data_IF_166454240904
#
_entry.id   IF_166454240904
#
_cell.length_a   1.000
_cell.length_b   1.000
_cell.length_c   1.000
_cell.angle_alpha   90.00
_cell.angle_beta   90.00
_cell.angle_gamma   90.00
#
_symmetry.space_group_name_H-M   'P 1'
#
loop_
_entity.id
_entity.type
_entity.pdbx_description
1 polymer ?
#
# COMPACT_ATOMS: atom_id res chain seq x y z
N UNK A 1 56.55 -9.27 -54.86
CA UNK A 1 55.48 -7.93 -55.74
C UNK A 1 54.53 -8.57 -54.13
N UNK A 2 53.84 -7.60 -53.26
CA UNK A 2 52.41 -8.09 -52.79
C UNK A 2 51.82 -8.16 -52.80
N UNK A 3 50.44 -8.87 -52.38
CA UNK A 3 49.72 -8.24 -51.27
C UNK A 3 49.43 -10.21 -50.40
N UNK A 4 49.67 -10.15 -49.26
CA UNK A 4 48.85 -11.14 -48.37
C UNK A 4 47.21 -9.57 -48.39
N UNK A 5 45.75 -10.65 -48.42
CA UNK A 5 44.93 -10.09 -48.23
C UNK A 5 44.85 -10.62 -46.64
N UNK A 6 45.04 -9.89 -45.58
CA UNK A 6 44.21 -9.66 -44.41
C UNK A 6 42.63 -9.39 -44.37
N UNK A 7 41.94 -10.50 -44.64
CA UNK A 7 40.41 -10.15 -44.28
C UNK A 7 40.15 -9.76 -42.61
N UNK A 8 40.11 -8.58 -42.18
CA UNK A 8 39.83 -7.90 -40.98
C UNK A 8 38.40 -8.56 -40.52
N UNK A 9 38.11 -9.53 -40.12
CA UNK A 9 36.75 -10.04 -39.44
C UNK A 9 36.40 -9.07 -38.15
N UNK A 10 35.65 -7.79 -38.39
CA UNK A 10 35.46 -7.36 -37.57
C UNK A 10 34.24 -7.35 -37.10
N UNK A 11 34.64 -8.14 -35.87
CA UNK A 11 33.90 -8.54 -34.57
C UNK A 11 32.78 -7.45 -34.38
N UNK A 12 31.91 -6.88 -34.91
CA UNK A 12 30.60 -6.25 -34.20
C UNK A 12 30.19 -7.17 -33.07
N UNK A 13 30.81 -7.14 -32.27
CA UNK A 13 30.16 -7.09 -30.72
C UNK A 13 29.22 -6.25 -30.94
N UNK A 14 27.90 -6.88 -30.40
CA UNK A 14 27.19 -6.36 -29.66
C UNK A 14 27.18 -6.31 -28.27
N UNK A 15 27.41 -5.16 -28.06
CA UNK A 15 27.91 -4.88 -26.30
C UNK A 15 26.21 -4.90 -26.16
N UNK A 16 26.07 -5.84 -25.65
CA UNK A 16 24.68 -5.82 -24.91
C UNK A 16 24.76 -4.97 -23.62
N UNK A 17 24.39 -3.55 -23.57
CA UNK A 17 24.67 -3.05 -22.36
C UNK A 17 23.72 -3.20 -21.50
N UNK A 18 23.99 -4.33 -21.03
CA UNK A 18 23.10 -4.31 -19.70
C UNK A 18 22.79 -3.68 -19.02
N UNK A 19 21.37 -3.30 -18.79
CA UNK A 19 20.83 -1.96 -18.46
C UNK A 19 20.43 -3.03 -17.17
N UNK A 20 21.58 -2.72 -15.97
CA UNK A 20 21.66 -3.10 -14.67
C UNK A 20 20.22 -2.23 -14.22
N UNK A 21 19.62 -1.11 -14.77
CA UNK A 21 18.58 -0.84 -14.03
C UNK A 21 17.33 -1.20 -13.46
N UNK A 22 17.05 -1.99 -14.03
CA UNK A 22 16.05 -2.88 -13.86
C UNK A 22 15.04 -2.94 -12.15
N UNK A 23 13.95 -3.23 -12.25
CA UNK A 23 13.11 -3.40 -10.73
C UNK A 23 13.42 -4.64 -9.89
N UNK A 24 13.28 -4.08 -8.41
CA UNK A 24 12.90 -5.43 -7.56
C UNK A 24 12.18 -5.02 -6.63
N UNK A 25 11.50 -5.44 -5.97
CA UNK A 25 10.92 -5.47 -4.37
C UNK A 25 12.19 -5.29 -3.39
N UNK A 26 12.02 -4.30 -2.56
CA UNK A 26 12.77 -3.87 -1.49
C UNK A 26 11.38 -4.11 -0.34
N UNK A 27 10.38 -3.72 -0.25
CA UNK A 27 9.18 -4.13 0.56
C UNK A 27 8.36 -4.29 0.02
N UNK A 28 7.75 -5.98 0.69
CA UNK A 28 8.20 -6.82 1.26
C UNK A 28 9.95 -7.36 1.56
N UNK A 29 10.46 -7.22 2.57
CA UNK A 29 11.72 -7.93 2.05
C UNK A 29 11.99 -9.59 1.54
N UNK A 30 12.50 -9.51 0.34
CA UNK A 30 12.17 -10.48 -0.80
C UNK A 30 13.55 -11.89 -0.25
N UNK A 31 13.06 -13.25 -0.42
CA UNK A 31 13.73 -14.42 -0.15
C UNK A 31 15.22 -13.73 -0.57
N UNK A 32 16.30 -14.28 -0.60
CA UNK A 32 17.75 -14.31 -0.77
C UNK A 32 18.34 -12.59 -1.43
N UNK A 33 18.12 -11.81 -0.61
CA UNK A 33 17.88 -10.64 -1.10
C UNK A 33 19.45 -9.93 -1.72
N UNK A 34 20.25 -10.75 -0.90
CA UNK A 34 21.46 -10.58 -1.53
C UNK A 34 22.02 -11.20 -2.61
N UNK A 35 21.14 -12.25 -3.58
CA UNK A 35 21.70 -12.33 -4.56
C UNK A 35 20.55 -12.28 -5.90
N UNK A 36 19.45 -11.63 -5.43
CA UNK A 36 18.09 -11.13 -6.23
C UNK A 36 19.05 -10.12 -7.24
N UNK A 37 18.76 -10.54 -8.21
CA UNK A 37 19.16 -9.71 -9.46
C UNK A 37 17.82 -8.90 -10.33
N UNK A 38 18.01 -7.88 -10.69
CA UNK A 38 16.65 -6.88 -11.27
C UNK A 38 16.68 -6.92 -12.56
N UNK A 39 16.90 -8.49 -13.46
CA UNK A 39 16.51 -9.04 -14.69
C UNK A 39 15.26 -9.69 -14.68
N UNK A 40 14.05 -9.46 -15.50
CA UNK A 40 13.07 -10.11 -15.70
C UNK A 40 13.26 -11.55 -15.64
N UNK A 41 11.98 -12.30 -15.48
CA UNK A 41 12.17 -13.74 -15.71
C UNK A 41 13.04 -14.33 -17.27
N UNK A 42 13.05 -15.33 -17.12
CA UNK A 42 13.89 -16.33 -18.13
C UNK A 42 12.86 -15.88 -19.38
N UNK A 43 12.56 -15.47 -20.78
CA UNK A 43 11.66 -15.82 -21.73
C UNK A 43 11.00 -17.07 -21.61
N UNK A 44 11.98 -18.25 -21.75
CA UNK A 44 11.29 -19.98 -21.40
C UNK A 44 10.66 -20.13 -21.06
N UNK A 45 10.83 -19.19 -19.34
CA UNK A 45 10.09 -19.86 -17.65
C UNK A 45 10.91 -20.60 -17.05
N UNK A 46 12.40 -20.77 -17.54
CA UNK A 46 13.45 -21.91 -16.38
C UNK A 46 13.38 -20.83 -15.20
N UNK A 47 13.65 -20.08 -14.89
CA UNK A 47 13.63 -19.51 -13.39
C UNK A 47 12.47 -19.09 -13.20
N UNK A 48 11.07 -19.80 -12.96
CA UNK A 48 10.11 -19.33 -13.31
C UNK A 48 10.16 -20.78 -11.85
N UNK A 49 9.33 -20.66 -10.92
CA UNK A 49 9.28 -19.22 -9.90
C UNK A 49 9.47 -18.53 -8.90
N UNK A 50 10.30 -17.19 -8.75
CA UNK A 50 10.91 -16.68 -8.08
C UNK A 50 11.91 -16.57 -8.42
N UNK A 51 12.40 -16.42 -9.42
CA UNK A 51 13.85 -16.50 -10.24
C UNK A 51 14.84 -17.71 -9.42
N UNK A 52 14.44 -18.48 -9.92
CA UNK A 52 15.12 -20.04 -9.37
C UNK A 52 16.43 -19.59 -9.52
N UNK A 53 17.00 -19.98 -8.79
CA UNK A 53 18.90 -20.00 -8.76
C UNK A 53 19.76 -20.18 -6.69
N UNK A 54 20.12 -20.43 -6.90
CA UNK A 54 21.18 -20.81 -5.38
C UNK A 54 20.61 -20.10 -4.13
N UNK A 55 20.16 -20.72 -3.65
CA UNK A 55 19.77 -19.67 -2.01
C UNK A 55 18.32 -18.93 -2.36
N UNK A 56 17.80 -19.36 -3.58
CA UNK A 56 16.29 -18.74 -3.92
C UNK A 56 15.47 -18.38 -2.75
N UNK A 57 15.36 -19.28 -2.11
CA UNK A 57 14.38 -19.78 -0.84
C UNK A 57 15.25 -19.02 0.82
N UNK A 58 16.41 -18.60 0.89
CA UNK A 58 16.73 -18.04 1.81
C UNK A 58 16.48 -16.85 2.59
N UNK A 59 16.16 -17.01 3.78
CA UNK A 59 15.19 -16.06 4.57
C UNK A 59 16.49 -15.04 4.65
N UNK A 60 15.87 -13.76 4.18
CA UNK A 60 16.19 -12.79 4.69
C UNK A 60 15.95 -11.57 5.72
N UNK A 61 14.38 -12.16 5.42
CA UNK A 61 13.58 -11.51 7.28
C UNK A 61 12.25 -11.48 6.52
N UNK A 62 11.76 -12.77 7.59
CA UNK A 62 10.20 -13.23 8.18
C UNK A 62 9.65 -12.15 8.06
N UNK A 63 8.54 -11.56 7.01
CA UNK A 63 7.96 -10.10 6.67
C UNK A 63 6.40 -10.49 7.53
N UNK A 64 6.08 -9.91 8.76
CA UNK A 64 4.89 -10.03 9.30
C UNK A 64 4.02 -9.60 9.37
N UNK A 65 2.85 -9.54 8.27
CA UNK A 65 1.96 -9.10 7.75
C UNK A 65 0.48 -9.40 8.43
N UNK A 66 0.07 -8.55 9.47
CA UNK A 66 -1.46 -8.47 9.83
C UNK A 66 -2.26 -8.07 9.09
N UNK A 67 -3.54 -9.35 9.16
CA UNK A 67 -4.70 -9.28 7.91
C UNK A 67 -5.51 -7.93 8.51
N UNK A 68 -5.89 -7.19 7.21
CA UNK A 68 -6.29 -5.82 7.16
C UNK A 68 -5.37 -4.66 7.81
N UNK A 69 -4.28 -4.98 7.99
CA UNK A 69 -2.98 -4.21 8.05
C UNK A 69 -2.90 -3.22 6.66
N UNK A 70 -2.35 -1.92 7.00
CA UNK A 70 -1.91 -1.29 5.70
C UNK A 70 -0.30 -1.86 5.38
N UNK A 71 -0.15 -2.32 4.24
CA UNK A 71 1.21 -2.72 4.21
C UNK A 71 1.69 -1.95 2.75
N UNK A 72 3.00 -2.00 3.15
CA UNK A 72 3.65 -0.72 1.81
C UNK A 72 4.26 -2.01 0.74
N UNK A 73 4.12 -1.51 -0.52
CA UNK A 73 4.87 -1.95 -1.49
C UNK A 73 5.70 -0.72 -2.00
N UNK A 74 7.17 -1.47 -2.04
CA UNK A 74 8.20 -0.45 -2.59
C UNK A 74 9.35 -0.88 -2.92
N UNK A 75 9.91 -0.52 -3.78
CA UNK A 75 10.96 -1.10 -5.10
C UNK A 75 12.15 -0.79 -4.77
N UNK A 76 13.07 -1.26 -5.43
CA UNK A 76 14.87 -0.37 -5.82
C UNK A 76 14.69 -0.59 -7.20
N UNK A 77 15.60 0.05 -8.31
CA UNK A 77 15.74 0.41 -9.51
C UNK A 77 15.68 1.29 -9.97
N UNK A 78 15.92 1.48 -11.55
CA UNK A 78 15.40 2.61 -11.93
C UNK A 78 14.90 2.72 -13.50
N UNK A 79 15.22 1.44 -14.16
CA UNK A 79 13.75 1.14 -15.59
C UNK A 79 13.30 0.25 -15.09
N UNK A 80 11.96 1.80 -14.97
CA UNK A 80 10.61 1.35 -15.08
C UNK A 80 9.77 1.32 -15.85
N UNK A 81 10.20 1.41 -17.17
CA UNK A 81 9.39 0.82 -18.55
C UNK A 81 8.24 2.07 -18.60
N UNK A 82 8.05 2.93 -18.42
CA UNK A 82 6.63 3.20 -18.59
C UNK A 82 5.53 3.11 -17.75
N UNK A 83 6.00 2.49 -16.61
CA UNK A 83 5.16 1.87 -15.68
C UNK A 83 4.45 0.14 -16.38
N UNK A 84 3.14 -0.37 -15.97
CA UNK A 84 2.62 -1.30 -16.99
C UNK A 84 1.83 -1.72 -15.26
N UNK A 85 1.90 -2.98 -15.41
CA UNK A 85 0.55 -3.37 -14.35
C UNK A 85 1.18 -4.96 -13.28
N UNK A 86 0.91 -4.61 -12.18
CA UNK A 86 1.34 -5.79 -10.87
C UNK A 86 0.32 -6.16 -10.51
N UNK A 87 0.76 -7.90 -10.00
CA UNK A 87 0.18 -8.13 -9.00
C UNK A 87 0.70 -8.65 -7.75
N UNK A 88 0.39 -8.49 -6.66
CA UNK A 88 0.64 -9.26 -5.20
C UNK A 88 -0.39 -10.93 -5.69
N UNK A 89 0.38 -11.49 -5.08
CA UNK A 89 0.36 -13.44 -5.58
C UNK A 89 0.78 -13.96 -3.89
N UNK A 90 0.01 -14.59 -3.06
CA UNK A 90 0.69 -15.84 -2.60
C UNK A 90 0.16 -17.00 -2.47
N UNK A 91 1.11 -17.83 -1.94
CA UNK A 91 0.90 -19.65 -2.34
C UNK A 91 1.83 -20.07 -0.51
N UNK A 92 0.88 -21.23 -0.11
CA UNK A 92 1.25 -21.74 1.30
C UNK A 92 2.50 -22.45 0.88
N UNK A 93 3.14 -22.71 -0.02
CA UNK A 93 4.31 -23.01 -0.13
C UNK A 93 5.35 -22.70 0.02
N UNK A 94 6.16 -22.35 0.80
CA UNK A 94 7.61 -21.83 1.20
C UNK A 94 8.88 -22.03 0.64
N UNK A 95 8.64 -22.85 -0.40
CA UNK A 95 9.31 -23.17 -1.91
C UNK A 95 8.65 -23.41 -2.88
N UNK A 96 8.02 -22.32 -3.63
CA UNK A 96 7.58 -22.61 -4.62
C UNK A 96 7.98 -23.47 -5.73
N UNK A 97 7.24 -23.93 -6.62
CA UNK A 97 7.24 -24.78 -7.77
C UNK A 97 6.59 -24.18 -8.89
N UNK A 98 6.78 -24.47 -10.36
CA UNK A 98 6.23 -24.51 -11.48
C UNK A 98 4.67 -25.14 -11.59
N UNK A 99 4.34 -25.92 -10.48
CA UNK A 99 2.78 -26.28 -9.90
C UNK A 99 2.36 -26.05 -9.06
N UNK A 100 2.83 -24.82 -8.36
CA UNK A 100 2.44 -24.03 -7.32
C UNK A 100 1.56 -23.33 -7.50
N UNK A 101 0.32 -23.07 -6.75
CA UNK A 101 -1.25 -22.72 -6.76
C UNK A 101 -0.11 -20.96 -6.24
N UNK A 102 -0.76 -20.08 -6.83
CA UNK A 102 -0.53 -18.48 -6.68
C UNK A 102 -1.86 -17.98 -6.79
N UNK A 103 -2.57 -17.78 -5.51
CA UNK A 103 -3.51 -16.25 -5.28
C UNK A 103 -3.37 -15.33 -5.39
N UNK A 104 -4.05 -14.07 -6.28
CA UNK A 104 -3.70 -12.95 -6.46
C UNK A 104 -4.41 -12.36 -4.86
N UNK A 105 -4.13 -11.36 -4.07
CA UNK A 105 -4.46 -10.56 -2.87
C UNK A 105 -4.69 -9.58 -3.46
N UNK A 106 -4.02 -8.89 -4.79
CA UNK A 106 -3.73 -7.23 -5.17
C UNK A 106 -3.80 -7.08 -6.48
N UNK A 107 -4.25 -6.13 -7.19
CA UNK A 107 -4.02 -5.81 -8.67
C UNK A 107 -3.35 -4.82 -8.86
N UNK A 108 -2.53 -4.30 -9.05
CA UNK A 108 -2.34 -2.50 -9.65
C UNK A 108 -2.16 -2.56 -11.26
N UNK A 109 -3.40 -1.70 -11.82
CA UNK A 109 -3.51 -1.36 -12.90
C UNK A 109 -3.14 -0.39 -13.85
N UNK A 110 -1.67 -0.37 -13.95
CA UNK A 110 -1.02 0.82 -14.73
C UNK A 110 -0.47 2.08 -13.79
N UNK A 111 0.69 2.33 -13.76
CA UNK A 111 1.68 3.13 -13.27
C UNK A 111 2.63 2.40 -12.48
N UNK A 112 2.44 0.86 -12.12
CA UNK A 112 3.16 0.25 -11.02
C UNK A 112 5.19 -0.43 -12.13
N UNK A 113 5.99 0.00 -11.64
CA UNK A 113 5.99 0.21 -10.24
C UNK A 113 6.64 1.87 -10.45
N UNK A 114 6.03 2.71 -11.29
CA UNK A 114 5.95 3.93 -11.56
C UNK A 114 5.45 4.51 -12.50
N UNK A 115 4.51 5.28 -12.14
CA UNK A 115 3.68 6.81 -13.18
C UNK A 115 4.76 7.75 -13.32
N UNK A 116 5.72 7.48 -14.35
CA UNK A 116 6.67 7.42 -15.09
C UNK A 116 6.71 7.83 -16.65
N UNK A 117 6.92 8.89 -16.85
CA UNK A 117 6.91 8.31 -18.89
C UNK A 117 7.80 7.68 -19.29
N UNK A 118 9.10 7.36 -18.30
CA UNK A 118 10.14 6.48 -19.24
C UNK A 118 10.82 6.60 -17.89
N UNK A 119 11.94 5.86 -17.99
CA UNK A 119 12.73 5.01 -17.14
C UNK A 119 13.30 6.73 -15.97
N UNK A 120 13.57 6.45 -14.78
CA UNK A 120 14.29 6.79 -13.77
C UNK A 120 15.57 7.29 -13.95
N UNK A 121 15.99 8.13 -12.99
CA UNK A 121 17.74 8.42 -13.54
C UNK A 121 18.44 7.13 -12.77
N UNK A 122 19.17 6.35 -13.95
CA UNK A 122 20.18 5.83 -14.12
C UNK A 122 20.51 5.39 -12.74
N UNK A 123 20.32 4.01 -11.78
CA UNK A 123 20.47 3.93 -10.13
C UNK A 123 20.23 2.45 -10.37
N UNK A 124 20.66 1.37 -10.15
CA UNK A 124 20.38 0.19 -9.72
C UNK A 124 19.90 -0.06 -8.25
N UNK A 125 20.22 1.20 -7.06
CA UNK A 125 19.89 1.28 -6.28
C UNK A 125 19.04 2.27 -5.73
N UNK A 126 18.39 2.77 -6.68
CA UNK A 126 17.65 3.89 -6.92
C UNK A 126 16.12 3.80 -6.29
N UNK A 127 15.37 4.69 -5.71
CA UNK A 127 14.56 4.58 -4.50
C UNK A 127 13.81 5.03 -4.44
N UNK A 128 13.33 5.92 -6.12
CA UNK A 128 12.63 7.08 -6.88
C UNK A 128 11.10 6.79 -7.21
N UNK A 129 10.94 5.41 -7.37
CA UNK A 129 9.94 4.79 -7.90
C UNK A 129 9.17 5.01 -7.03
N UNK A 130 7.63 4.70 -7.46
CA UNK A 130 6.47 4.90 -6.58
C UNK A 130 5.95 4.07 -5.23
N UNK A 131 5.72 4.10 -4.53
CA UNK A 131 5.22 3.30 -3.20
C UNK A 131 4.00 2.94 -3.24
N UNK A 132 3.41 1.96 -3.15
CA UNK A 132 1.92 1.48 -3.00
C UNK A 132 1.33 1.09 -1.66
N UNK A 133 0.33 0.90 -1.46
CA UNK A 133 -0.42 0.80 0.02
C UNK A 133 -1.32 -0.82 -0.79
N UNK A 134 -0.93 -1.63 0.28
CA UNK A 134 -2.13 -2.70 0.20
C UNK A 134 -2.62 -3.43 1.75
N UNK A 135 -3.18 -4.21 1.65
CA UNK A 135 -3.87 -5.08 2.82
C UNK A 135 -3.53 -6.32 2.46
N UNK A 136 -3.42 -7.23 3.38
CA UNK A 136 -3.84 -8.80 3.52
C UNK A 136 -5.26 -8.82 3.66
N UNK A 137 -6.05 -9.07 2.56
CA UNK A 137 -7.54 -9.48 2.30
C UNK A 137 -8.30 -10.39 3.73
N UNK A 138 -9.34 -9.62 3.94
CA UNK A 138 -9.99 -9.98 5.71
C UNK A 138 -10.30 -11.83 5.04
N UNK A 139 -10.70 -12.42 6.25
CA UNK A 139 -10.66 -14.27 6.62
C UNK A 139 -9.61 -14.84 5.68
N UNK A 140 -8.28 -14.40 5.51
CA UNK A 140 -6.95 -14.85 5.08
C UNK A 140 -6.80 -16.06 6.23
N UNK A 141 -6.01 -16.90 5.93
CA UNK A 141 -5.47 -18.11 7.05
C UNK A 141 -4.60 -17.39 7.42
N UNK A 142 -4.48 -18.00 9.05
CA UNK A 142 -3.04 -17.74 9.49
C UNK A 142 -1.72 -18.45 9.01
N UNK A 143 -0.86 -18.26 8.95
CA UNK A 143 0.25 -18.81 8.89
C UNK A 143 1.49 -18.39 7.97
N UNK A 144 2.49 -19.30 6.98
CA UNK A 144 3.76 -18.82 6.86
C UNK A 144 3.29 -19.13 4.95
N UNK A 145 3.65 -18.38 4.16
CA UNK A 145 3.19 -18.16 3.04
C UNK A 145 4.25 -17.44 2.03
N UNK A 146 4.89 -17.96 0.89
CA UNK A 146 5.32 -16.85 -0.08
C UNK A 146 4.51 -16.09 -0.90
N UNK A 147 4.96 -14.59 -0.43
CA UNK A 147 4.15 -13.41 -1.55
C UNK A 147 5.16 -13.23 -2.77
N UNK A 148 4.60 -13.59 -3.84
CA UNK A 148 5.08 -12.70 -5.00
C UNK A 148 4.54 -11.58 -5.27
N UNK A 149 5.87 -10.56 -5.85
CA UNK A 149 5.64 -9.32 -7.11
C UNK A 149 6.11 -9.94 -8.16
N UNK A 150 4.50 -9.72 -8.96
CA UNK A 150 5.03 -10.22 -10.36
C UNK A 150 4.67 -8.68 -11.01
N UNK A 151 5.18 -8.48 -12.51
CA UNK A 151 5.28 -6.97 -13.55
C UNK A 151 5.12 -7.35 -14.58
N UNK A 152 4.42 -6.72 -15.10
CA UNK A 152 4.21 -7.04 -16.79
C UNK A 152 4.67 -5.47 -17.38
N UNK A 153 6.13 -5.21 -17.59
CA UNK A 153 6.28 -3.79 -18.31
C UNK A 153 5.48 -3.25 -19.26
N UNK A 154 4.78 -2.07 -19.47
CA UNK A 154 4.36 -1.29 -20.74
C UNK A 154 5.24 -1.48 -21.58
N UNK A 155 5.93 -1.05 -21.56
CA UNK A 155 7.06 -0.42 -22.71
C UNK A 155 8.27 -1.30 -23.04
N UNK A 156 8.99 -1.77 -23.78
CA UNK A 156 10.48 -2.38 -24.19
C UNK A 156 9.72 -3.92 -24.79
N UNK A 157 10.68 -5.04 -24.13
CA UNK A 157 10.60 -6.29 -24.51
C UNK A 157 9.21 -6.68 -23.53
N UNK A 158 8.46 -7.97 -24.40
CA UNK A 158 7.45 -8.10 -23.10
C UNK A 158 7.93 -9.59 -22.35
N UNK A 159 8.17 -8.71 -21.28
CA UNK A 159 8.35 -9.22 -19.88
C UNK A 159 7.92 -9.42 -18.86
N UNK A 160 8.01 -10.22 -17.97
CA UNK A 160 7.53 -10.89 -16.68
C UNK A 160 8.82 -10.57 -15.44
N UNK A 161 8.50 -9.80 -14.53
CA UNK A 161 8.79 -9.44 -13.66
C UNK A 161 8.33 -10.44 -12.35
N UNK A 162 9.22 -11.08 -11.50
CA UNK A 162 8.62 -11.36 -10.46
C UNK A 162 9.62 -11.54 -8.99
N UNK A 163 9.23 -11.18 -8.08
CA UNK A 163 9.99 -11.48 -7.02
C UNK A 163 9.21 -12.24 -5.97
N UNK A 164 10.00 -13.01 -4.88
CA UNK A 164 9.15 -13.33 -3.82
C UNK A 164 9.65 -12.93 -2.81
N UNK A 165 9.07 -13.24 -1.27
CA UNK A 165 9.30 -12.52 -0.28
C UNK A 165 8.34 -13.56 1.01
N UNK A 166 9.18 -14.10 1.62
CA UNK A 166 8.74 -14.87 2.88
C UNK A 166 7.79 -13.88 3.97
N UNK A 167 6.03 -14.50 3.99
CA UNK A 167 5.61 -13.57 4.53
C UNK A 167 5.37 -14.29 6.25
N UNK A 168 4.57 -14.39 6.88
CA UNK A 168 3.62 -14.95 7.95
C UNK A 168 2.68 -14.02 7.97
N UNK A 169 1.70 -14.73 8.08
CA UNK A 169 -0.12 -13.54 7.95
C UNK A 169 -0.56 -14.13 9.33
N UNK A 170 -0.90 -12.88 10.21
CA UNK A 170 -1.60 -12.94 11.90
C UNK A 170 -3.03 -12.05 11.57
N UNK A 171 -3.54 -12.32 12.67
CA UNK A 171 -4.88 -11.82 12.92
C UNK A 171 -5.83 -12.17 11.80
N UNK A 172 -5.72 -13.25 11.40
CA UNK A 172 -6.56 -14.24 10.25
C UNK A 172 -7.45 -15.22 10.80
N UNK A 173 -8.44 -15.81 9.94
CA UNK A 173 -8.90 -17.04 10.07
C UNK A 173 -8.21 -18.17 10.16
N UNK A 174 -8.88 -20.03 10.89
CA UNK A 174 -8.63 -20.47 10.48
C UNK A 174 -9.13 -21.38 9.67
N UNK A 175 -10.29 -20.91 8.64
CA UNK A 175 -10.48 -21.50 7.24
C UNK A 175 -10.05 -20.89 6.69
N UNK A 176 -10.03 -21.84 5.09
CA UNK A 176 -9.01 -21.51 3.68
C UNK A 176 -9.58 -21.23 2.95
N UNK A 177 -11.56 -20.76 2.88
CA UNK A 177 -12.69 -20.23 2.03
C UNK A 177 -11.86 -18.83 1.55
N UNK A 178 -11.60 -18.38 2.36
CA UNK A 178 -11.18 -16.60 1.66
C UNK A 178 -10.22 -17.10 0.53
N UNK A 179 -9.09 -17.63 0.67
CA UNK A 179 -7.88 -18.03 0.19
C UNK A 179 -8.43 -18.37 -1.40
N UNK A 180 -8.81 -19.81 -0.98
CA UNK A 180 -9.54 -20.62 -2.30
C UNK A 180 -10.43 -20.03 -3.10
N UNK A 181 -11.19 -18.74 -2.54
CA UNK A 181 -11.73 -17.85 -3.16
C UNK A 181 -11.25 -16.81 -4.37
N UNK A 182 -9.83 -16.83 -3.87
CA UNK A 182 -9.21 -16.02 -4.56
C UNK A 182 -8.74 -16.46 -6.14
N UNK A 183 -8.86 -15.59 -7.35
CA UNK A 183 -8.22 -15.78 -8.47
C UNK A 183 -6.76 -16.62 -8.85
N UNK A 184 -6.52 -16.96 -9.49
CA UNK A 184 -5.55 -17.31 -9.94
C UNK A 184 -4.49 -16.40 -10.27
N UNK A 185 -2.95 -16.47 -10.16
CA UNK A 185 -2.00 -14.97 -10.63
C UNK A 185 -1.62 -15.55 -12.46
N UNK A 186 -2.13 -13.98 -13.00
CA UNK A 186 -1.74 -14.36 -14.20
C UNK A 186 -0.28 -14.07 -14.76
N UNK A 187 0.05 -14.86 -15.79
CA UNK A 187 1.51 -15.34 -16.12
C UNK A 187 1.11 -15.37 -17.78
N UNK A 188 2.67 -14.74 -18.15
CA UNK A 188 2.83 -14.18 -19.43
C UNK A 188 4.31 -13.70 -19.79
N UNK A 189 4.83 -13.84 -21.24
CA UNK A 189 6.25 -13.71 -21.35
C UNK A 189 7.17 -14.36 -21.05
N UNK A 190 6.62 -15.88 -20.47
CA UNK A 190 7.67 -16.47 -19.70
C UNK A 190 7.82 -18.32 -20.77
N UNK A 191 7.49 -17.82 -22.04
CA UNK A 191 7.32 -19.23 -22.78
C UNK A 191 6.06 -20.06 -22.94
N UNK A 192 4.48 -19.48 -21.97
CA UNK A 192 3.78 -20.45 -21.49
C UNK A 192 2.15 -20.20 -22.85
N UNK A 193 2.72 -19.99 -24.03
CA UNK A 193 1.92 -19.09 -25.23
C UNK A 193 1.14 -18.20 -24.95
N UNK A 194 0.95 -17.24 -23.80
CA UNK A 194 0.74 -15.69 -23.74
C UNK A 194 1.19 -14.99 -23.74
N UNK A 195 1.13 -13.85 -24.19
CA UNK A 195 2.09 -12.56 -24.50
C UNK A 195 1.29 -11.39 -24.47
N UNK A 196 2.04 -10.44 -23.98
CA UNK A 196 1.03 -9.18 -23.44
C UNK A 196 1.88 -7.87 -24.56
N UNK A 197 0.76 -7.43 -24.87
CA UNK A 197 1.05 -6.11 -26.15
C UNK A 197 1.48 -4.94 -25.88
N UNK A 198 2.70 -4.34 -26.19
CA UNK A 198 3.39 -2.99 -25.94
C UNK A 198 2.24 -1.84 -25.85
N UNK A 199 2.97 -1.00 -24.68
CA UNK A 199 1.97 0.66 -24.79
C UNK A 199 1.04 0.59 -23.54
N UNK A 200 0.23 -0.60 -23.32
CA UNK A 200 -0.83 -0.72 -22.55
C UNK A 200 -0.33 -1.68 -21.64
N UNK A 201 -1.26 -0.57 -20.55
CA UNK A 201 -1.56 -0.99 -18.77
C UNK A 201 -2.11 -2.03 -18.75
N UNK A 202 -1.62 -3.19 -18.66
CA UNK A 202 -2.47 -4.01 -19.02
C UNK A 202 -3.19 -4.31 -17.66
N UNK A 203 -4.50 -4.77 -18.18
CA UNK A 203 -6.00 -4.96 -17.51
C UNK A 203 -5.58 -6.85 -17.02
N UNK A 204 -5.48 -6.83 -15.87
CA UNK A 204 -5.99 -8.61 -15.89
C UNK A 204 -7.01 -9.00 -16.28
N UNK A 205 -7.11 -9.92 -16.56
CA UNK A 205 -8.55 -11.04 -16.92
C UNK A 205 -9.16 -11.27 -15.98
N UNK A 206 -8.70 -11.80 -14.43
CA UNK A 206 -8.59 -11.86 -13.45
C UNK A 206 -8.08 -11.19 -12.28
N UNK A 207 -8.58 -9.53 -11.97
CA UNK A 207 -7.48 -8.93 -10.98
C UNK A 207 -7.99 -9.14 -9.75
N UNK A 208 -9.03 -9.95 -9.57
CA UNK A 208 -9.47 -10.19 -7.77
C UNK A 208 -9.97 -8.92 -7.84
N UNK A 209 -10.74 -9.05 -6.34
CA UNK A 209 -11.71 -8.07 -5.69
C UNK A 209 -10.73 -6.62 -4.97
N UNK A 210 -9.16 -6.77 -5.71
CA UNK A 210 -8.72 -5.05 -4.51
C UNK A 210 -7.90 -4.93 -5.39
N UNK A 211 -8.21 -4.26 -6.46
CA UNK A 211 -7.85 -3.18 -7.74
C UNK A 211 -7.63 -1.93 -7.64
N UNK A 212 -6.36 -1.31 -8.00
CA UNK A 212 -5.73 0.01 -7.95
C UNK A 212 -5.31 0.48 -9.35
N UNK A 213 -6.53 1.42 -9.74
CA UNK A 213 -5.67 1.91 -11.13
C UNK A 213 -4.76 3.20 -10.59
N UNK A 214 -3.62 3.02 -11.56
CA UNK A 214 -2.53 4.24 -11.67
C UNK A 214 -2.43 4.66 -13.23
N UNK A 215 -2.83 4.21 -13.97
CA UNK A 215 -1.67 4.47 -15.56
C UNK A 215 -3.57 5.42 -16.47
N UNK A 216 -2.42 5.63 -17.50
CA UNK A 216 -3.72 6.41 -18.63
C UNK A 216 -4.20 5.66 -19.81
N UNK A 217 -3.23 4.44 -20.19
CA UNK A 217 -3.05 3.84 -21.53
C UNK A 217 -3.78 2.35 -21.09
N UNK A 218 -4.37 2.06 -20.31
CA UNK A 218 -5.30 0.60 -19.72
C UNK A 218 -5.66 0.11 -21.39
N UNK A 219 -5.56 -1.50 -21.33
CA UNK A 219 -5.81 -2.23 -22.20
C UNK A 219 -5.82 -3.91 -21.69
N UNK A 220 -6.55 -4.25 -22.15
CA UNK A 220 -6.77 -5.90 -22.18
C UNK A 220 -6.37 -6.49 -23.01
N UNK A 221 -5.50 -6.29 -24.25
CA UNK A 221 -5.20 -6.85 -25.57
C UNK A 221 -4.06 -7.73 -24.82
N UNK A 222 -4.04 -9.04 -25.81
CA UNK A 222 -3.29 -10.56 -25.42
C UNK A 222 -3.35 -11.20 -26.36
N UNK A 223 -2.21 -11.26 -26.65
CA UNK A 223 -1.81 -12.90 -28.07
C UNK A 223 -1.23 -14.00 -27.49
N UNK A 224 -1.82 -15.08 -27.95
CA UNK A 224 -1.90 -16.46 -28.12
C UNK A 224 -2.52 -16.92 -26.82
N UNK A 225 -2.49 -17.86 -25.56
CA UNK A 225 -3.44 -19.02 -24.89
C UNK A 225 -3.15 -18.16 -23.65
N UNK A 226 -3.97 -17.08 -23.13
CA UNK A 226 -3.70 -16.38 -21.92
C UNK A 226 -4.65 -16.61 -21.22
N UNK A 227 -5.31 -17.95 -21.12
CA UNK A 227 -6.01 -18.22 -19.96
C UNK A 227 -7.69 -17.73 -19.97
N UNK A 228 -9.14 -17.92 -19.70
CA UNK A 228 -9.93 -17.40 -19.80
C UNK A 228 -9.88 -16.65 -18.75
N UNK A 229 -10.84 -15.05 -18.34
CA UNK A 229 -11.05 -14.85 -16.96
C UNK A 229 -12.44 -15.61 -16.56
N UNK A 230 -11.76 -16.35 -15.26
CA UNK A 230 -12.10 -17.01 -14.90
C UNK A 230 -13.35 -16.54 -13.57
N UNK A 231 -14.76 -16.69 -14.57
CA UNK A 231 -15.92 -15.85 -13.83
C UNK A 231 -16.09 -15.70 -12.48
N UNK A 232 -16.49 -14.58 -11.87
CA UNK A 232 -16.08 -14.27 -10.19
C UNK A 232 -17.11 -15.15 -9.79
N UNK A 233 -16.06 -16.30 -9.09
CA UNK A 233 -16.84 -17.02 -7.82
C UNK A 233 -16.95 -16.42 -7.37
N UNK A 234 -18.19 -15.78 -6.64
CA UNK A 234 -19.03 -14.82 -5.47
C UNK A 234 -19.42 -13.68 -6.10
N UNK A 235 -20.52 -13.27 -7.29
CA UNK A 235 -21.11 -12.26 -7.19
C UNK A 235 -22.33 -13.07 -7.43
N UNK A 236 -23.13 -12.81 -5.89
CA UNK A 236 -24.30 -12.28 -5.71
C UNK A 236 -24.47 -11.07 -6.03
N UNK A 237 -24.09 -10.68 -7.13
CA UNK A 237 -25.06 -9.52 -8.06
C UNK A 237 -26.11 -9.82 -8.17
N UNK A 238 -27.64 -10.19 -7.28
CA UNK A 238 -29.05 -10.49 -8.02
C UNK A 238 -29.83 -9.26 -8.33
N UNK A 239 -29.98 -8.60 -9.13
CA UNK A 239 -30.92 -7.87 -9.70
C UNK A 239 -32.28 -9.23 -9.79
N UNK A 240 -33.13 -9.36 -8.60
CA UNK A 240 -34.80 -9.91 -8.53
C UNK A 240 -35.20 -9.17 -7.69
N UNK A 241 -36.40 -9.11 -7.97
CA UNK A 241 -37.95 -8.14 -7.21
C UNK A 241 -38.37 -9.42 -6.55
N UNK A 242 -38.28 -9.58 -5.32
CA UNK A 242 -39.37 -10.57 -4.49
C UNK A 242 -39.21 -9.71 -3.27
N UNK A 243 -40.52 -9.43 -3.18
CA UNK A 243 -41.26 -9.29 -2.60
C UNK A 243 -41.43 -10.55 -1.38
N UNK A 244 -40.64 -10.17 0.64
CA UNK A 244 -40.55 -11.17 1.06
C UNK A 244 -40.18 -10.42 2.56
N UNK A 245 -40.97 -10.63 3.60
CA UNK A 245 -40.99 -9.97 4.79
C UNK A 245 -39.52 -10.53 5.64
N UNK A 246 -39.44 -9.38 6.38
CA UNK A 246 -37.93 -9.85 7.36
C UNK A 246 -38.43 -10.55 8.46
N UNK A 247 -37.32 -11.48 8.42
CA UNK A 247 -37.06 -11.99 10.07
C UNK A 247 -36.23 -10.50 10.68
N UNK A 248 -37.08 -10.75 12.25
CA UNK A 248 -36.59 -9.93 13.10
C UNK A 248 -35.01 -10.70 13.45
N UNK A 249 -34.35 -9.81 14.31
CA UNK A 249 -32.95 -9.69 14.98
C UNK A 249 -33.09 -10.57 16.18
N UNK A 250 -32.53 -11.54 16.46
CA UNK A 250 -32.33 -12.36 17.72
C UNK A 250 -31.40 -11.76 18.27
N UNK A 251 -31.39 -10.98 19.65
CA UNK A 251 -30.39 -10.51 20.42
C UNK A 251 -30.66 -12.12 21.53
N UNK A 252 -29.50 -12.54 21.58
CA UNK A 252 -28.58 -13.31 22.14
C UNK A 252 -29.39 -13.29 24.17
N UNK A 253 -30.19 -13.91 24.10
CA UNK A 253 -30.57 -13.84 26.14
C UNK A 253 -29.97 -14.66 26.97
N UNK A 254 -29.54 -13.96 28.08
CA UNK A 254 -28.92 -14.30 29.12
C UNK A 254 -29.84 -15.23 30.04
N UNK A 255 -29.21 -16.50 31.17
CA UNK A 255 -30.45 -16.43 31.19
C UNK A 255 -30.58 -16.17 32.98
N UNK A 256 -31.92 -16.07 33.28
CA UNK A 256 -32.00 -15.87 34.94
C UNK A 256 -32.89 -17.17 35.31
N UNK A 257 -33.21 -17.65 36.05
CA UNK A 257 -33.73 -18.18 37.44
C UNK A 257 -33.45 -19.37 38.13
N UNK A 258 -32.66 -19.16 39.25
CA UNK A 258 -33.51 -19.87 40.43
C UNK A 258 -33.80 -19.10 41.65
N UNK A 259 -34.78 -18.99 42.48
CA UNK A 259 -35.33 -17.92 43.38
C UNK A 259 -35.12 -18.48 44.72
N UNK A 260 -34.92 -17.90 45.49
CA UNK A 260 -35.09 -18.27 46.92
C UNK A 260 -33.20 -18.22 47.59
N UNK A 261 -33.85 -17.67 48.93
CA UNK A 261 -33.89 -16.34 49.53
C UNK A 261 -33.67 -16.46 50.96
N UNK A 262 -33.02 -15.74 51.63
CA UNK A 262 -32.80 -15.70 53.33
C UNK A 262 -31.60 -15.42 54.10
N UNK A 263 -32.14 -14.05 55.09
CA UNK A 263 -31.47 -13.31 55.41
C UNK A 263 -30.29 -13.65 56.48
N UNK A 264 -29.58 -12.25 56.37
CA UNK A 264 -28.17 -12.32 57.15
C UNK A 264 -28.15 -12.64 58.92
N UNK A 265 -27.36 -13.05 59.52
CA UNK A 265 -26.55 -12.65 60.53
C UNK A 265 -25.11 -13.73 60.93
N UNK A 266 -23.76 -12.95 61.26
CA UNK A 266 -22.93 -13.29 61.71
C UNK A 266 -23.24 -13.37 63.31
N UNK A 267 -21.83 -14.15 64.02
CA UNK A 267 -21.82 -15.68 64.76
C UNK A 267 -21.66 -15.54 66.29
N UNK A 268 -21.84 -16.69 66.86
CA UNK A 268 -21.46 -16.61 68.03
C UNK A 268 -20.29 -17.37 67.99
N UNK A 269 -19.12 -16.99 69.29
CA UNK A 269 -17.55 -17.79 69.44
C UNK A 269 -18.19 -18.18 70.80
N UNK A 270 -16.98 -19.47 70.78
CA UNK A 270 -16.52 -20.23 72.31
C UNK A 270 -15.18 -20.41 72.46
N UNK A 271 -14.48 -20.05 73.39
CA UNK A 271 -12.82 -20.13 74.06
C UNK A 271 -12.38 -21.30 73.83
N UNK A 272 -11.20 -20.98 73.87
CA UNK A 272 -10.27 -21.20 74.83
C UNK A 272 -9.05 -22.29 74.47
N UNK A 273 -7.88 -21.92 75.45
CA UNK A 273 -6.49 -22.10 75.61
C UNK A 273 -5.48 -22.27 75.20
N UNK A 274 -4.45 -21.10 75.61
CA UNK A 274 -2.97 -20.87 75.24
C UNK A 274 -2.18 -21.60 75.92
N UNK A 275 -0.61 -21.71 74.83
CA UNK A 275 0.72 -21.47 75.45
C UNK A 275 1.62 -21.77 74.01
N UNK A 276 2.68 -20.55 74.41
CA UNK A 276 3.52 -19.79 73.48
C UNK A 276 4.67 -20.72 74.18
N UNK A 277 6.19 -20.48 72.96
CA UNK A 277 6.48 -20.35 72.27
C UNK A 277 7.45 -20.70 71.22
N UNK A 278 7.74 -20.40 70.05
CA UNK A 278 8.74 -19.83 69.83
C UNK A 278 9.41 -19.19 68.25
N UNK A 279 9.60 -18.04 68.28
CA UNK A 279 10.17 -17.36 67.44
C UNK A 279 10.64 -16.72 65.60
N UNK A 280 10.69 -15.94 65.39
CA UNK A 280 10.56 -15.66 64.03
C UNK A 280 11.95 -14.39 64.37
N UNK A 281 12.94 -14.06 63.54
CA UNK A 281 13.76 -12.89 63.56
C UNK A 281 13.20 -11.98 62.71
N UNK A 282 13.88 -10.58 63.64
CA UNK A 282 13.16 -8.99 63.00
C UNK A 282 14.46 -8.19 62.28
N UNK A 283 13.98 -7.42 61.78
CA UNK A 283 14.78 -6.26 60.74
C UNK A 283 14.10 -5.98 59.62
N UNK A 284 13.69 -4.37 60.06
CA UNK A 284 14.24 -2.95 60.51
C UNK A 284 15.31 -2.54 59.44
N UNK A 285 15.55 -1.15 59.24
CA UNK A 285 15.13 0.09 59.72
C UNK A 285 15.06 0.74 58.27
N UNK A 286 13.98 1.78 57.96
CA UNK A 286 13.63 3.34 58.24
C UNK A 286 14.36 3.94 57.01
N UNK A 287 13.90 4.99 56.48
CA UNK A 287 12.47 6.06 57.22
C UNK A 287 12.81 7.32 56.67
N UNK A 288 12.22 8.59 55.98
CA UNK A 288 12.64 9.22 56.34
C UNK A 288 11.55 10.25 54.84
N UNK A 289 10.79 11.47 55.25
CA UNK A 289 10.28 11.59 53.88
C UNK A 289 11.00 13.41 53.91
N UNK A 290 10.64 14.16 52.72
CA UNK A 290 11.04 15.67 52.23
C UNK A 290 10.65 15.90 50.98
N UNK A 291 9.76 17.03 50.55
CA UNK A 291 9.50 17.28 49.38
C UNK A 291 10.08 18.19 48.75
N UNK A 292 9.39 17.94 47.40
CA UNK A 292 9.49 19.20 45.89
C UNK A 292 10.90 19.86 45.68
N UNK A 293 10.69 19.56 44.03
CA UNK A 293 11.31 21.14 43.62
C UNK A 293 11.96 20.22 42.15
N UNK A 294 11.22 20.23 41.10
CA UNK A 294 11.71 20.62 39.67
C UNK A 294 12.83 22.25 39.46
N UNK A 295 13.43 22.01 38.23
CA UNK A 295 13.91 21.51 37.34
C UNK A 295 14.88 21.28 36.84
N UNK A 296 15.73 20.86 35.70
CA UNK A 296 16.18 21.58 34.95
C UNK A 296 16.69 20.72 33.94
N UNK A 297 16.99 20.57 32.49
CA UNK A 297 17.27 20.20 31.13
C UNK A 297 18.60 19.28 31.70
N UNK A 298 18.55 17.96 30.54
CA UNK A 298 19.84 17.51 30.19
C UNK A 298 20.33 18.22 28.66
N UNK A 299 21.48 18.57 28.81
CA UNK A 299 21.91 18.86 27.50
C UNK A 299 22.68 17.82 26.55
N UNK A 300 22.28 17.68 25.41
CA UNK A 300 23.21 16.79 24.48
C UNK A 300 24.99 16.88 24.71
N UNK A 301 24.91 15.41 24.29
CA UNK A 301 26.79 15.32 24.00
C UNK A 301 27.50 16.08 22.73
N UNK A 302 28.26 17.02 23.32
CA UNK A 302 29.30 17.25 22.48
C UNK A 302 30.21 16.40 21.73
N UNK A 303 30.65 16.43 20.44
CA UNK A 303 31.89 15.22 19.76
C UNK A 303 32.94 15.67 20.23
N UNK A 304 33.69 14.07 20.17
CA UNK A 304 35.24 14.84 20.77
C UNK A 304 35.76 14.01 19.36
N UNK A 305 36.73 15.15 19.31
CA UNK A 305 37.80 14.68 17.90
C UNK A 305 39.13 13.97 18.64
N UNK A 306 40.23 13.09 17.87
CA UNK A 306 41.86 13.10 18.22
C UNK A 306 42.02 12.81 16.91
N UNK A 307 43.38 12.74 16.59
CA UNK A 307 44.18 13.42 15.57
C UNK A 307 44.84 12.60 14.85
N UNK A 308 45.30 13.14 13.88
CA UNK A 308 45.76 12.24 12.47
C UNK A 308 47.22 12.30 12.74
N UNK A 309 47.92 11.55 11.74
CA UNK A 309 49.50 11.56 11.08
C UNK A 309 49.34 10.50 9.46
N UNK A 310 49.44 11.37 8.47
CA UNK A 310 51.03 11.69 7.48
C UNK A 310 50.85 10.05 6.63
N UNK A 311 51.48 10.96 5.24
CA UNK A 311 51.93 11.74 4.87
C UNK A 311 52.50 11.05 3.10
N UNK A 312 51.86 12.34 2.38
CA UNK A 312 52.26 12.88 0.79
C UNK A 312 52.10 11.83 -0.24
N UNK A 313 52.56 12.72 -1.39
CA UNK A 313 52.18 13.50 -2.30
C UNK A 313 51.71 13.76 -3.42
N UNK A 314 50.80 15.21 -3.76
CA UNK A 314 49.34 14.98 -4.77
C UNK A 314 50.28 15.57 -6.30
N UNK A 315 49.43 15.89 -7.12
CA UNK A 315 48.99 17.21 -7.03
C UNK A 315 47.12 17.00 -7.69
N UNK A 316 46.50 18.07 -7.52
CA UNK A 316 45.73 19.19 -7.06
C UNK A 316 45.37 20.19 -8.17
N UNK A 317 43.84 19.78 -8.07
CA UNK A 317 43.02 21.02 -8.31
C UNK A 317 41.77 21.37 -7.17
N UNK A 318 41.40 22.54 -7.36
CA UNK A 318 40.46 23.33 -6.43
C UNK A 318 39.62 23.29 -7.16
N UNK A 319 38.16 23.30 -6.84
CA UNK A 319 37.44 23.71 -7.49
C UNK A 319 36.24 24.05 -6.23
N UNK A 320 35.97 25.10 -5.60
CA UNK A 320 35.34 25.85 -4.70
C UNK A 320 33.40 25.39 -4.69
N UNK A 321 32.88 24.26 -4.30
CA UNK A 321 31.31 24.15 -4.61
C UNK A 321 30.73 24.22 -2.88
N UNK A 322 30.35 25.72 -3.21
CA UNK A 322 29.14 26.23 -1.99
C UNK A 322 27.92 25.26 -2.11
N UNK A 323 27.46 24.49 -1.09
CA UNK A 323 26.32 23.85 -0.34
C UNK A 323 25.81 24.68 0.68
N UNK A 324 24.65 24.87 0.01
CA UNK A 324 23.11 24.80 0.66
C UNK A 324 22.46 24.19 1.67
N UNK A 325 22.69 24.25 2.81
CA UNK A 325 22.20 23.36 3.64
C UNK A 325 20.87 23.71 3.71
N UNK A 326 20.11 22.63 3.37
CA UNK A 326 18.47 23.10 3.42
C UNK A 326 18.10 22.00 4.82
N UNK A 327 18.09 22.89 6.30
CA UNK A 327 17.34 22.84 7.35
C UNK A 327 16.18 22.16 7.27
N UNK A 328 15.88 20.58 7.07
CA UNK A 328 14.55 20.23 7.33
C UNK A 328 13.55 20.21 8.64
N UNK A 329 12.84 20.88 9.25
CA UNK A 329 12.28 20.99 10.35
C UNK A 329 11.31 20.14 10.14
N UNK A 330 10.70 19.03 11.04
CA UNK A 330 9.91 18.24 11.02
C UNK A 330 8.87 18.48 11.91
N UNK A 331 7.55 18.85 11.83
CA UNK A 331 6.48 19.03 12.93
C UNK A 331 5.65 17.89 13.00
N UNK A 332 5.98 17.19 14.27
CA UNK A 332 5.11 15.96 14.64
C UNK A 332 4.08 16.45 15.41
N UNK A 333 2.70 16.40 14.70
CA UNK A 333 1.54 16.37 15.48
C UNK A 333 1.25 15.19 16.20
N UNK A 334 0.69 15.48 17.60
CA UNK A 334 0.41 14.89 18.65
C UNK A 334 -0.87 14.65 18.35
N UNK A 335 -2.31 14.01 18.14
CA UNK A 335 -3.33 14.45 18.04
C UNK A 335 -3.71 13.17 19.84
N UNK A 336 -3.39 14.39 20.78
CA UNK A 336 -4.30 13.86 21.70
C UNK A 336 -5.73 14.11 21.91
N UNK A 337 -6.52 12.92 22.04
CA UNK A 337 -8.15 13.11 22.22
C UNK A 337 -9.15 14.08 23.54
N UNK A 338 -9.52 15.27 23.10
CA UNK A 338 -9.78 15.83 23.79
C UNK A 338 -11.44 16.24 23.25
N UNK A 339 -12.45 16.52 24.54
CA UNK A 339 -13.93 16.45 24.03
C UNK A 339 -14.12 17.75 23.49
N UNK A 340 -15.52 17.58 22.52
CA UNK A 340 -16.08 18.50 21.53
C UNK A 340 -16.85 19.31 22.44
N UNK A 341 -16.90 21.02 21.63
CA UNK A 341 -17.59 21.58 22.03
C UNK A 341 -19.13 21.53 21.59
N UNK A 342 -19.89 22.32 22.54
CA UNK A 342 -21.29 22.69 22.46
C UNK A 342 -21.49 23.47 21.90
N UNK A 343 -22.79 23.54 21.06
CA UNK A 343 -22.52 25.07 20.13
C UNK A 343 -23.54 26.40 20.83
N UNK A 344 -23.71 27.54 20.09
CA UNK A 344 -24.22 28.47 20.22
C UNK A 344 -25.06 29.32 19.11
N UNK A 345 -26.98 29.68 18.91
CA UNK A 345 -27.28 30.02 17.89
C UNK A 345 -26.74 31.17 17.99
N UNK A 346 -27.15 32.08 16.66
CA UNK A 346 -26.97 33.58 16.80
C UNK A 346 -26.92 34.22 15.09
N UNK A 347 -27.81 34.59 15.01
CA UNK A 347 -28.56 35.05 13.60
C UNK A 347 -28.09 36.67 12.98
N UNK A 348 -27.66 36.62 11.52
CA UNK A 348 -28.04 37.97 10.86
C UNK A 348 -27.38 38.72 10.62
N UNK A 349 -27.47 38.71 9.22
CA UNK A 349 -28.03 40.16 7.83
C UNK A 349 -26.64 40.77 7.46
N UNK A 350 -26.64 40.78 5.72
CA UNK A 350 -26.29 41.59 4.44
C UNK A 350 -25.35 41.68 4.27
N UNK A 351 -24.71 41.63 3.34
CA UNK A 351 -25.76 41.69 1.57
C UNK A 351 -24.10 42.38 1.34
N UNK A 352 -24.52 42.09 -0.36
CA UNK A 352 -23.18 42.70 -1.64
C UNK A 352 -23.15 41.80 -2.70
N UNK A 353 -23.27 41.39 -3.60
CA UNK A 353 -22.91 41.03 -4.80
C UNK A 353 -22.16 41.48 -5.74
N UNK A 354 -21.06 41.75 -6.51
CA UNK A 354 -22.06 40.60 -7.86
C UNK A 354 -21.34 39.80 -8.82
N UNK A 355 -22.31 39.37 -9.77
CA UNK A 355 -21.77 38.79 -11.28
C UNK A 355 -20.95 37.35 -11.51
N UNK A 356 -21.87 36.01 -11.62
CA UNK A 356 -21.61 35.51 -12.74
C UNK A 356 -20.40 34.51 -12.79
N UNK A 357 -20.86 33.02 -13.04
CA UNK A 357 -21.18 32.30 -14.69
C UNK A 357 -21.85 31.41 -13.98
N UNK A 358 -22.39 31.08 -15.73
CA UNK A 358 -23.45 30.06 -15.41
C UNK A 358 -23.25 28.46 -16.43
N UNK A 359 -23.38 27.21 -16.07
CA UNK A 359 -22.61 26.22 -16.07
C UNK A 359 -23.63 25.12 -15.95
N UNK A 360 -24.33 24.48 -16.74
CA UNK A 360 -25.40 23.52 -15.92
C UNK A 360 -24.92 22.29 -15.48
N UNK A 361 -26.03 22.52 -14.28
CA UNK A 361 -25.75 21.19 -13.53
C UNK A 361 -26.49 20.02 -14.15
N UNK A 362 -26.20 18.73 -14.56
CA UNK A 362 -26.44 17.38 -14.83
C UNK A 362 -26.94 16.78 -13.61
N UNK A 363 -28.26 17.52 -13.35
CA UNK A 363 -29.04 16.52 -12.34
C UNK A 363 -29.23 14.89 -12.89
N UNK A 364 -28.82 14.09 -12.31
CA UNK A 364 -29.17 12.56 -12.27
C UNK A 364 -29.29 11.88 -10.63
N UNK A 365 -30.49 12.00 -10.18
CA UNK A 365 -31.27 11.72 -9.00
C UNK A 365 -31.30 10.45 -8.70
N UNK A 366 -30.69 9.83 -7.40
CA UNK A 366 -32.17 9.41 -6.75
C UNK A 366 -31.30 9.07 -5.00
N UNK A 367 -32.21 9.52 -4.67
CA UNK A 367 -32.87 8.48 -3.10
C UNK A 367 -31.83 9.03 -2.02
N UNK A 368 -31.73 9.70 -1.15
CA UNK A 368 -31.16 9.71 0.13
C UNK A 368 -31.23 11.05 1.18
N UNK A 369 -32.23 11.09 2.40
CA UNK A 369 -32.56 12.03 2.85
C UNK A 369 -31.36 12.09 4.01
N UNK A 370 -30.24 12.96 3.18
CA UNK A 370 -29.17 13.16 3.83
C UNK A 370 -29.25 14.55 4.88
N UNK A 371 -28.82 14.33 6.26
CA UNK A 371 -28.63 15.58 6.99
C UNK A 371 -27.91 15.59 7.63
N UNK A 372 -27.80 17.29 8.22
CA UNK A 372 -27.34 18.42 8.61
C UNK A 372 -26.09 18.76 7.70
N UNK A 373 -26.62 19.08 6.25
CA UNK A 373 -25.48 19.87 4.57
C UNK A 373 -24.85 18.71 4.06
N UNK A 374 -24.54 17.47 4.40
CA UNK A 374 -23.82 16.35 3.72
C UNK A 374 -25.22 15.90 2.51
N UNK A 375 -24.48 15.38 1.44
CA UNK A 375 -24.68 14.85 0.01
C UNK A 375 -24.76 13.85 -0.14
N UNK A 376 -25.65 13.59 -1.02
CA UNK A 376 -25.89 11.64 -1.68
C UNK A 376 -25.20 11.43 -2.51
N UNK A 377 -24.73 10.27 -2.03
CA UNK A 377 -23.47 9.59 -3.20
C UNK A 377 -23.71 8.49 -2.99
N UNK A 378 -23.48 7.40 -4.49
CA UNK A 378 -23.70 6.36 -4.73
C UNK A 378 -22.85 5.10 -4.19
N UNK A 379 -21.87 5.62 -4.00
CA UNK A 379 -20.53 4.71 -3.58
C UNK A 379 -19.92 5.07 -2.50
N UNK A 380 -20.05 4.11 -1.46
CA UNK A 380 -19.14 4.05 0.00
C UNK A 380 -17.77 4.33 -0.56
N UNK A 381 -17.03 5.57 0.23
CA UNK A 381 -15.77 5.00 0.04
C UNK A 381 -15.12 6.68 -1.70
N UNK A 382 -15.82 6.35 -1.75
CA UNK A 382 -15.69 7.75 -3.28
C UNK A 382 -15.36 9.20 -2.29
N UNK A 383 -15.05 10.12 -3.00
CA UNK A 383 -14.71 11.66 -3.21
C UNK A 383 -15.54 11.55 -3.47
N UNK A 384 -16.62 13.06 -3.25
CA UNK A 384 -17.79 13.60 -3.62
C UNK A 384 -17.25 15.28 -3.31
N UNK A 385 -17.14 15.58 -4.67
CA UNK A 385 -16.86 17.46 -4.82
C UNK A 385 -17.96 17.74 -4.49
N UNK A 386 -18.13 18.60 -3.15
CA UNK A 386 -18.96 20.01 -2.69
C UNK A 386 -18.80 20.98 -3.11
N UNK A 387 -19.72 22.11 -3.77
CA UNK A 387 -18.99 22.66 -3.99
C UNK A 387 -17.51 23.24 -4.94
N UNK A 388 -16.99 24.18 -4.86
CA UNK A 388 -15.92 24.54 -5.18
C UNK A 388 -14.83 24.82 -4.01
N UNK A 389 -15.18 24.60 -3.00
CA UNK A 389 -13.91 24.70 -1.84
C UNK A 389 -14.06 23.09 -0.75
N UNK A 390 -14.99 22.40 -1.07
CA UNK A 390 -15.26 21.54 0.04
C UNK A 390 -15.24 19.80 -0.96
N UNK A 391 -15.05 18.79 -0.37
CA UNK A 391 -15.23 17.38 -0.71
C UNK A 391 -15.86 16.55 0.51
N UNK A 392 -16.50 15.96 0.29
CA UNK A 392 -16.67 14.70 1.68
C UNK A 392 -16.55 13.35 1.13
N UNK A 393 -15.89 12.59 1.62
CA UNK A 393 -16.17 11.17 1.84
C UNK A 393 -17.31 10.04 1.94
N UNK A 394 -17.89 9.85 1.10
CA UNK A 394 -18.86 8.94 0.92
C UNK A 394 -19.22 7.78 1.73
N UNK A 395 -20.43 8.11 3.06
CA UNK A 395 -19.80 7.11 4.08
C UNK A 395 -20.66 5.64 3.60
N UNK A 396 -20.73 4.41 4.24
CA UNK A 396 -21.43 3.65 4.46
C UNK A 396 -23.12 3.91 3.76
N UNK A 397 -23.24 4.92 4.59
CA UNK A 397 -25.23 5.34 4.34
C UNK A 397 -25.82 6.21 3.09
N UNK A 398 -24.55 6.04 2.03
CA UNK A 398 -24.50 7.02 0.94
C UNK A 398 -24.66 8.78 1.56
N UNK A 399 -24.35 9.07 1.98
CA UNK A 399 -23.90 10.28 2.57
C UNK A 399 -22.32 11.02 2.68
N UNK A 400 -21.79 12.25 1.69
CA UNK A 400 -21.10 12.56 2.00
C UNK A 400 -21.13 13.93 2.95
N UNK A 401 -20.28 14.46 4.11
CA UNK A 401 -19.81 15.15 5.00
C UNK A 401 -19.23 16.02 4.40
N UNK A 402 -19.49 17.98 4.23
CA UNK A 402 -18.52 18.36 4.07
C UNK A 402 -17.34 18.50 4.50
N UNK A 403 -16.30 18.91 3.96
CA UNK A 403 -14.70 19.15 4.81
C UNK A 403 -14.18 20.15 3.82
N UNK A 404 -13.65 21.15 4.11
CA UNK A 404 -12.88 21.90 3.49
C UNK A 404 -11.88 21.32 3.01
N UNK A 405 -11.44 21.94 1.32
CA UNK A 405 -9.79 21.31 0.69
C UNK A 405 -9.26 22.56 1.71
N UNK A 406 -7.94 21.54 1.39
CA UNK A 406 -6.58 21.96 1.71
C UNK A 406 -5.90 23.15 0.57
N UNK A 407 -5.40 23.87 1.50
CA UNK A 407 -5.15 25.30 0.74
C UNK A 407 -4.12 25.32 -0.82
N UNK A 408 -4.74 25.55 -2.11
CA UNK A 408 -4.30 25.34 -2.99
C UNK A 408 -4.24 24.09 -4.00
N UNK A 409 -5.51 23.63 -3.26
CA UNK A 409 -6.31 22.40 -3.72
C UNK A 409 -7.53 23.26 -3.91
N UNK A 410 -8.14 21.67 -5.52
CA UNK A 410 -9.57 21.56 -5.78
C UNK A 410 -10.01 20.38 -6.00
N UNK A 411 -12.04 20.58 -5.30
CA UNK A 411 -12.29 19.03 -5.76
C UNK A 411 -12.66 19.30 -7.10
N UNK A 412 -12.52 18.86 -8.39
CA UNK A 412 -13.35 18.35 -9.56
C UNK A 412 -13.79 16.96 -10.14
N UNK A 413 -15.29 16.46 -10.56
CA UNK A 413 -14.95 15.24 -10.90
C UNK A 413 -14.61 14.19 -10.32
N UNK A 414 -15.20 14.54 -9.04
CA UNK A 414 -14.88 13.72 -7.49
C UNK A 414 -13.19 13.45 -7.60
N UNK A 415 -12.69 14.37 -8.29
CA UNK A 415 -10.88 14.19 -7.69
C UNK A 415 -9.96 15.55 -7.11
N UNK A 416 -9.44 15.04 -5.96
CA UNK A 416 -8.60 16.21 -5.78
C UNK A 416 -7.47 16.70 -5.96
N UNK A 417 -7.45 17.98 -6.54
CA UNK A 417 -5.67 18.31 -7.17
C UNK A 417 -5.65 19.23 -6.95
N UNK A 418 -4.11 20.26 -6.77
CA UNK A 418 -3.45 21.12 -7.03
C UNK A 418 -3.65 22.62 -7.85
N UNK A 419 -3.88 23.12 -7.86
CA UNK A 419 -4.41 24.21 -8.82
C UNK A 419 -3.51 24.62 -9.74
N UNK A 420 -2.07 24.05 -9.44
CA UNK A 420 -1.20 24.26 -10.71
C UNK A 420 -1.04 23.54 -11.89
N UNK A 421 -1.77 22.22 -11.91
CA UNK A 421 -1.56 21.61 -12.58
C UNK A 421 -2.69 21.17 -13.82
N UNK A 422 -3.78 22.02 -13.28
CA UNK A 422 -5.07 21.93 -14.70
C UNK A 422 -4.61 22.69 -15.77
N UNK A 423 -4.09 23.86 -15.54
CA UNK A 423 -3.74 24.30 -17.00
C UNK A 423 -3.29 23.60 -18.04
N UNK A 424 -2.64 22.80 -17.57
CA UNK A 424 -1.41 21.82 -18.04
C UNK A 424 -2.36 20.89 -18.62
N UNK A 425 -3.51 20.38 -18.22
CA UNK A 425 -4.37 18.98 -18.76
C UNK A 425 -5.28 19.93 -19.78
N UNK A 426 -5.98 20.80 -19.79
CA UNK A 426 -6.62 21.55 -20.73
C UNK A 426 -6.23 21.76 -21.97
N UNK A 427 -5.54 22.21 -21.70
CA UNK A 427 -4.32 22.95 -23.09
C UNK A 427 -4.29 21.59 -24.25
N UNK A 428 -3.69 19.92 -23.67
CA UNK A 428 -3.88 19.14 -23.89
C UNK A 428 -4.66 18.23 -24.73
N UNK A 429 -6.11 18.92 -24.42
CA UNK A 429 -6.99 18.32 -24.81
C UNK A 429 -7.75 19.41 -26.27
N UNK A 430 -7.22 20.63 -26.38
CA UNK A 430 -7.84 21.10 -27.69
C UNK A 430 -7.34 20.94 -28.64
N UNK A 431 -6.05 20.78 -28.04
CA UNK A 431 -4.48 20.37 -29.82
C UNK A 431 -5.11 19.67 -30.10
N UNK A 432 -5.61 18.14 -29.82
CA UNK A 432 -6.20 16.97 -30.27
C UNK A 432 -7.24 17.44 -31.54
N UNK A 433 -8.79 18.40 -31.27
CA UNK A 433 -9.62 18.54 -32.11
C UNK A 433 -9.19 19.74 -33.43
N UNK A 434 -8.25 20.12 -33.49
CA UNK A 434 -7.51 20.67 -34.73
C UNK A 434 -6.60 20.30 -35.76
N UNK A 435 -6.96 18.81 -36.05
CA UNK A 435 -6.37 18.87 -37.87
C UNK A 435 -7.28 18.10 -38.48
N UNK A 436 -8.29 18.91 -39.23
CA UNK A 436 -9.24 18.44 -40.31
C UNK A 436 -8.36 19.20 -41.66
#
# INVERSE_FOLDING_TARGET
MFSTAFFTAAACGLFASGVNAHMVIRNPVPYGADSLTNSPLAADGSDFPCKQRSGVYDVTKMNTIAVGSPQTLSFKGSAVHGGGSCQLSITMDKQPTKSSQWKVIHSIEGGCPANATGNLPENPNGLDAATFNWQMPAGMPNGEYTLAWTWFNKIGNREMYMNCAPITVTGGSNSKDAMQALPDMFQANIGNGCTTVENEDLVFPNPGKFVQEGGSDLGSSLVGNCGAAAAPTGYSGGSGSGSGSSPASSSAAAPTGYNGGGAASSPPGYNGGGNSPVAAPKGGYGGGNGSGAAPSSVAAPSATERPGSGSGPGPGNNMSTTYDIVTVTTMATVTGAGPAPTGSDGSSSGGGSPVSYSGSQLSSGSTGTCTGGSVACDTPGSIICIGAGQFGLCDINNCAVPQALAGDTRCNANVIARRAKYLTHIKRKLKHNVRL
#
